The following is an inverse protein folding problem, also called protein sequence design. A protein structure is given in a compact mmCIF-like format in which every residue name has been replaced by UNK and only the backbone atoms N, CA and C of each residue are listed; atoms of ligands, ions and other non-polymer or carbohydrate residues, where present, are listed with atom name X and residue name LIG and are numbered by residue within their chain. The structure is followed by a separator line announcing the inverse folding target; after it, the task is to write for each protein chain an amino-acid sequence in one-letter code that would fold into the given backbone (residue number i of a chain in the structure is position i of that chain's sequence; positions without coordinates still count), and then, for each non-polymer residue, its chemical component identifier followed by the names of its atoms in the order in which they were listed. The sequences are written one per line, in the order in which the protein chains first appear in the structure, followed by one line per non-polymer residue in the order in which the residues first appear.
data_IF_815737074299
#
_entry.id   IF_815737074299
#
_cell.length_a   1.000
_cell.length_b   1.000
_cell.length_c   1.000
_cell.angle_alpha   90.00
_cell.angle_beta   90.00
_cell.angle_gamma   90.00
#
_symmetry.space_group_name_H-M   'P 1'
#
loop_
_entity.id
_entity.type
_entity.pdbx_description
1 polymer ?
#
# COMPACT_ATOMS: atom_id res chain seq x y z
N UNK A 1 -10.16 -10.96 10.02
CA UNK A 1 -9.59 -10.05 8.68
C UNK A 1 -8.96 -8.75 9.45
N UNK A 2 -7.28 -8.29 9.33
CA UNK A 2 -6.82 -7.27 10.05
C UNK A 2 -7.53 -5.99 8.83
N UNK A 3 -7.95 -4.51 10.12
CA UNK A 3 -8.70 -3.79 9.55
C UNK A 3 -7.18 -3.00 8.39
N UNK A 4 -7.11 -2.31 7.63
CA UNK A 4 -6.07 -2.00 7.36
C UNK A 4 -5.77 -0.97 7.72
N UNK A 5 -4.42 -0.56 8.09
CA UNK A 5 -3.80 0.77 8.55
C UNK A 5 -3.04 1.73 7.78
N UNK A 6 -4.11 2.33 7.47
CA UNK A 6 -3.60 3.57 5.89
C UNK A 6 -3.95 4.80 6.36
N UNK A 7 -3.96 5.70 5.62
CA UNK A 7 -4.81 6.92 5.62
C UNK A 7 -4.16 7.27 3.85
N UNK A 8 -5.53 7.33 3.44
CA UNK A 8 -5.69 7.04 1.94
C UNK A 8 -6.24 8.53 1.15
N UNK A 9 -6.19 8.91 0.13
CA UNK A 9 -6.87 10.28 -0.73
C UNK A 9 -8.23 9.34 -0.89
N UNK A 10 -9.08 10.68 -2.26
CA UNK A 10 -9.90 9.89 -2.87
C UNK A 10 -9.70 8.60 -4.13
N UNK A 11 -10.20 8.08 -4.06
CA UNK A 11 -10.64 6.66 -4.94
C UNK A 11 -9.68 5.92 -4.98
N UNK A 12 -8.97 5.64 -3.86
CA UNK A 12 -7.91 4.65 -3.15
C UNK A 12 -8.97 3.75 -3.24
N UNK A 13 -8.45 2.48 -4.08
CA UNK A 13 -9.38 0.53 -4.06
C UNK A 13 -8.17 -0.33 -3.46
N UNK A 14 -8.30 -0.82 -2.38
CA UNK A 14 -7.68 -2.14 -1.72
C UNK A 14 -8.62 -3.13 -2.28
N UNK A 15 -8.06 -3.88 -3.25
CA UNK A 15 -8.74 -5.39 -3.13
C UNK A 15 -8.91 -6.18 -2.07
N UNK A 16 -9.68 -7.15 -1.99
CA UNK A 16 -10.00 -8.42 -1.02
C UNK A 16 -8.58 -8.87 -0.89
N UNK A 17 -8.17 -9.45 0.69
CA UNK A 17 -6.79 -10.44 0.79
C UNK A 17 -5.60 -9.45 0.46
N UNK A 18 -5.61 -8.16 0.29
CA UNK A 18 -4.25 -6.95 0.41
C UNK A 18 -4.33 -7.00 1.82
N UNK A 19 -3.14 -6.94 2.54
CA UNK A 19 -2.66 -6.45 3.93
C UNK A 19 -2.02 -5.46 3.56
N UNK A 20 -2.57 -3.59 4.18
CA UNK A 20 -2.30 -2.12 4.07
C UNK A 20 -1.93 -2.42 5.11
N UNK A 21 -0.69 -1.56 5.52
CA UNK A 21 -0.08 -1.24 7.22
C UNK A 21 0.08 -2.20 7.55
N UNK A 22 0.73 -2.76 7.08
CA UNK A 22 1.44 -4.77 8.29
C UNK A 22 2.37 -3.65 9.34
N UNK A 23 2.13 -3.48 10.21
CA UNK A 23 2.95 -3.39 11.40
C UNK A 23 3.93 -3.76 11.93
N UNK A 24 5.42 -3.51 11.94
CA UNK A 24 6.49 -4.08 12.28
C UNK A 24 6.82 -4.00 13.62
N UNK A 25 6.45 -2.77 13.98
CA UNK A 25 7.13 -2.35 15.68
C UNK A 25 5.87 -1.37 16.38
N UNK A 26 5.90 -1.14 17.65
CA UNK A 26 5.78 0.10 18.23
C UNK A 26 5.64 1.53 17.32
N UNK A 27 5.19 1.86 17.34
CA UNK A 27 4.81 3.43 17.19
C UNK A 27 4.95 3.86 15.43
N UNK A 28 5.16 2.90 14.51
CA UNK A 28 4.97 2.60 12.81
C UNK A 28 3.45 3.82 13.05
N UNK A 29 4.13 4.58 11.71
CA UNK A 29 2.86 5.50 11.10
C UNK A 29 2.20 4.69 9.78
N UNK A 30 0.53 4.65 9.53
CA UNK A 30 0.01 4.22 8.50
C UNK A 30 0.69 4.63 7.23
N UNK A 31 0.12 3.51 6.04
CA UNK A 31 0.68 3.49 4.97
C UNK A 31 -0.15 4.63 4.56
N UNK A 32 0.41 5.56 3.65
CA UNK A 32 -0.11 6.84 2.48
C UNK A 32 -0.52 6.46 1.64
N UNK A 33 -1.35 6.97 1.14
CA UNK A 33 -1.59 6.97 -0.51
C UNK A 33 -2.32 7.93 -1.09
N UNK A 34 -1.83 8.05 -1.96
CA UNK A 34 -2.39 9.29 -3.30
C UNK A 34 -3.48 8.82 -3.78
N UNK A 35 -4.07 9.51 -4.14
CA UNK A 35 -5.46 9.78 -4.73
C UNK A 35 -5.12 8.39 -6.50
N UNK A 36 -6.82 7.95 -6.49
CA UNK A 36 -6.70 7.31 -8.11
C UNK A 36 -6.01 5.99 -7.98
N UNK A 37 -5.27 5.66 -6.77
CA UNK A 37 -4.06 4.25 -6.56
C UNK A 37 -5.40 3.10 -6.64
N UNK A 38 -4.41 1.91 -6.60
CA UNK A 38 -4.69 0.59 -6.74
C UNK A 38 -4.11 -0.36 -5.74
N UNK A 39 -4.74 -1.07 -4.93
CA UNK A 39 -4.04 -2.00 -4.31
C UNK A 39 -4.27 -3.51 -4.69
N UNK A 40 -3.65 -4.41 -5.25
CA UNK A 40 -4.17 -5.28 -5.49
C UNK A 40 -4.27 -6.99 -5.01
N UNK A 41 -4.86 -7.62 -4.94
CA UNK A 41 -5.56 -8.65 -4.29
C UNK A 41 -3.50 -9.65 -4.18
N UNK A 42 -3.61 -9.75 -2.34
CA UNK A 42 -2.12 -10.54 -2.05
C UNK A 42 -1.41 -9.53 -1.66
N UNK A 43 -1.20 -8.37 -2.51
CA UNK A 43 -0.12 -7.60 -1.92
C UNK A 43 0.02 -7.02 -0.52
N UNK A 44 0.99 -6.95 -0.06
CA UNK A 44 1.21 -6.78 1.48
C UNK A 44 2.19 -5.14 1.45
N UNK A 45 1.36 -4.39 1.95
CA UNK A 45 1.88 -3.04 2.39
C UNK A 45 2.37 -2.85 3.86
N UNK A 46 3.91 -2.79 3.92
CA UNK A 46 3.85 -2.29 5.76
C UNK A 46 3.72 -0.82 5.83
N UNK A 47 3.46 -0.80 7.62
CA UNK A 47 3.61 0.67 8.09
C UNK A 47 4.45 1.33 7.63
N UNK A 48 4.68 2.47 7.57
CA UNK A 48 5.73 3.58 7.26
C UNK A 48 5.92 3.83 5.45
N UNK A 49 5.11 3.63 4.92
CA UNK A 49 4.72 3.18 3.22
C UNK A 49 4.42 4.58 2.37
N UNK A 50 4.62 5.26 1.94
CA UNK A 50 4.24 6.47 1.74
C UNK A 50 4.55 6.29 -0.44
N UNK A 51 3.13 6.19 -0.84
CA UNK A 51 2.62 6.23 -2.43
C UNK A 51 1.78 7.27 -2.43
N UNK A 52 2.88 7.86 -3.74
CA UNK A 52 2.17 9.05 -4.80
C UNK A 52 0.77 8.45 -5.03
N UNK A 53 0.00 9.62 -5.80
CA UNK A 53 -1.01 9.49 -6.81
C UNK A 53 -1.04 8.21 -8.09
N UNK A 54 -2.11 7.96 -8.23
CA UNK A 54 -2.13 6.53 -9.38
C UNK A 54 -1.34 5.31 -9.00
N UNK A 55 -0.87 5.21 -7.92
CA UNK A 55 0.13 4.32 -8.11
C UNK A 55 -0.56 3.24 -8.08
N UNK A 56 0.41 1.94 -8.05
CA UNK A 56 -0.98 0.31 -8.45
C UNK A 56 0.36 -0.47 -8.11
N UNK A 57 -0.07 -1.62 -7.57
CA UNK A 57 0.33 -2.92 -7.42
C UNK A 57 0.22 -4.02 -8.13
N UNK A 58 0.93 -5.18 -8.61
CA UNK A 58 0.62 -6.09 -9.82
C UNK A 58 -0.06 -6.96 -8.12
N UNK A 59 -0.63 -8.37 -8.80
CA UNK A 59 -0.87 -9.53 -7.59
C UNK A 59 0.33 -9.80 -6.41
N UNK A 60 0.05 -9.63 -5.59
CA UNK A 60 0.66 -10.17 -4.45
C UNK A 60 2.27 -9.35 -4.24
N UNK A 61 2.34 -8.08 -4.30
CA UNK A 61 3.01 -7.35 -3.91
C UNK A 61 3.66 -7.27 -2.80
N UNK A 62 4.83 -7.41 -2.39
CA UNK A 62 5.30 -6.82 -1.30
C UNK A 62 6.05 -5.71 -1.04
N UNK A 63 5.90 -4.02 -0.61
CA UNK A 63 6.61 -3.38 -0.10
C UNK A 63 6.60 -3.07 1.38
N UNK A 64 8.13 -2.95 1.82
CA UNK A 64 8.75 -2.80 2.94
C UNK A 64 8.47 -1.25 3.37
N UNK A 65 8.76 -1.34 4.72
CA UNK A 65 8.54 -0.19 5.37
C UNK A 65 9.88 0.64 4.74
N UNK A 66 9.17 2.08 5.52
CA UNK A 66 10.10 2.97 5.15
C UNK A 66 10.59 3.07 3.11
N UNK A 67 9.88 2.41 2.44
CA UNK A 67 9.45 2.87 1.28
C UNK A 67 9.07 4.30 0.61
N UNK A 68 9.64 4.97 -0.23
CA UNK A 68 8.90 5.97 -0.88
C UNK A 68 8.85 5.97 -2.31
N UNK A 69 7.17 5.76 -2.93
CA UNK A 69 7.51 5.27 -4.36
C UNK A 69 6.28 6.65 -4.64
N UNK A 70 6.94 7.44 -5.88
CA UNK A 70 6.51 8.22 -6.67
C UNK A 70 4.64 8.06 -7.57
N UNK A 71 4.57 9.97 -8.08
CA UNK A 71 3.03 9.47 -8.94
C UNK A 71 3.39 8.38 -10.18
N UNK A 72 2.39 7.71 -10.51
CA UNK A 72 2.07 7.46 -11.37
C UNK A 72 2.90 5.84 -11.68
N UNK A 73 3.48 5.31 -10.60
CA UNK A 73 4.55 4.09 -10.55
C UNK A 73 3.39 3.00 -10.55
N UNK A 74 4.08 1.95 -11.28
CA UNK A 74 3.27 0.68 -10.87
C UNK A 74 4.39 -0.43 -10.59
N UNK A 75 4.21 -0.79 -9.77
CA UNK A 75 5.09 -2.23 -9.17
C UNK A 75 4.50 -3.55 -9.45
N UNK A 76 5.32 -4.37 -10.01
CA UNK A 76 4.69 -5.53 -10.96
C UNK A 76 4.03 -6.66 -10.03
N UNK A 77 3.55 -7.72 -10.64
CA UNK A 77 3.00 -8.80 -9.86
C UNK A 77 4.13 -9.34 -9.43
N UNK A 78 3.85 -10.00 -8.32
CA UNK A 78 4.55 -11.50 -7.45
C UNK A 78 6.22 -10.45 -7.32
N UNK A 79 6.80 -9.43 -6.87
CA UNK A 79 7.55 -8.41 -6.46
C UNK A 79 7.43 -8.11 -5.43
#
# INVERSE_FOLDING_TARGET
MTEPYIESQEGVQIQPGAIVGLKYREGCKPVRVGKNSVIRAGSILYADVEAGAHFQTGHHVMIREHTRIGDHVVVGTNT
#
